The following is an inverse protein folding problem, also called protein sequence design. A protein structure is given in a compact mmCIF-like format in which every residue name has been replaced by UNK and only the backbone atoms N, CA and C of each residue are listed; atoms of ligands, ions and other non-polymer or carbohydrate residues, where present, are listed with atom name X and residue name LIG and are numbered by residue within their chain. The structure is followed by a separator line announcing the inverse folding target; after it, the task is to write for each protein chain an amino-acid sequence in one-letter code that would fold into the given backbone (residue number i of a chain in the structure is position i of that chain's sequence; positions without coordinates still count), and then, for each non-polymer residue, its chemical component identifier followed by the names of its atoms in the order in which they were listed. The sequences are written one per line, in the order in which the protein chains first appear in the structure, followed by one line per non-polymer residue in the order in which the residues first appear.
data_IF_051127126656
#
_entry.id   IF_051127126656
#
_cell.length_a   1.000
_cell.length_b   1.000
_cell.length_c   1.000
_cell.angle_alpha   90.00
_cell.angle_beta   90.00
_cell.angle_gamma   90.00
#
_symmetry.space_group_name_H-M   'P 1'
#
loop_
_entity.id
_entity.type
_entity.pdbx_description
1 polymer ?
#
# COMPACT_ATOMS: atom_id res chain seq x y z
N UNK A 1 7.53 0.68 -60.01
CA UNK A 1 7.74 -0.60 -60.09
C UNK A 1 7.67 -1.95 -58.86
N UNK A 2 6.51 -2.29 -58.64
CA UNK A 2 5.43 -2.64 -59.04
C UNK A 2 5.47 -3.97 -58.94
N UNK A 3 4.19 -4.84 -59.17
CA UNK A 3 2.92 -4.55 -58.69
C UNK A 3 1.90 -5.85 -58.36
N UNK A 4 0.83 -6.01 -57.05
CA UNK A 4 -0.61 -6.80 -57.27
C UNK A 4 -0.12 -8.17 -56.91
N UNK A 5 -1.06 -9.00 -56.37
CA UNK A 5 -2.44 -8.65 -56.16
C UNK A 5 -2.96 -10.10 -55.71
N UNK A 6 -4.85 -9.76 -55.67
CA UNK A 6 -5.73 -10.96 -55.74
C UNK A 6 -5.52 -12.48 -55.11
N UNK A 7 -6.35 -13.01 -54.50
CA UNK A 7 -7.34 -13.28 -54.01
C UNK A 7 -8.11 -13.10 -52.86
N UNK A 8 -9.56 -13.42 -52.44
CA UNK A 8 -10.51 -12.84 -52.40
C UNK A 8 -12.22 -13.72 -52.44
N UNK A 9 -13.19 -13.30 -51.52
CA UNK A 9 -14.29 -13.91 -51.32
C UNK A 9 -14.19 -15.15 -50.44
N UNK A 10 -15.35 -15.21 -49.45
CA UNK A 10 -17.16 -14.49 -49.96
C UNK A 10 -17.97 -15.28 -48.68
N UNK A 11 -18.76 -14.02 -48.26
CA UNK A 11 -20.17 -14.67 -47.60
C UNK A 11 -21.34 -14.86 -47.60
N UNK A 12 -22.24 -15.83 -47.05
CA UNK A 12 -23.66 -16.00 -47.66
C UNK A 12 -24.22 -16.12 -46.65
N UNK A 13 -25.60 -14.90 -46.81
CA UNK A 13 -26.60 -14.37 -45.48
C UNK A 13 -27.32 -15.38 -44.98
N UNK A 14 -28.26 -14.70 -44.20
CA UNK A 14 -28.96 -15.51 -42.99
C UNK A 14 -30.42 -15.00 -43.62
N UNK A 15 -32.20 -15.13 -43.51
CA UNK A 15 -32.42 -14.88 -42.48
C UNK A 15 -33.71 -15.64 -41.64
N UNK A 16 -34.65 -15.90 -41.49
CA UNK A 16 -35.15 -15.33 -40.07
C UNK A 16 -36.17 -16.33 -39.71
N UNK A 17 -36.28 -16.49 -38.29
CA UNK A 17 -37.25 -16.91 -37.63
C UNK A 17 -38.47 -16.09 -36.64
N UNK A 18 -39.68 -15.17 -36.96
CA UNK A 18 -40.43 -14.39 -36.07
C UNK A 18 -41.39 -15.45 -35.14
N UNK A 19 -41.38 -15.13 -34.13
CA UNK A 19 -43.01 -15.30 -33.23
C UNK A 19 -42.92 -14.23 -32.52
N UNK A 20 -44.82 -13.79 -32.42
CA UNK A 20 -44.99 -12.44 -31.47
C UNK A 20 -45.97 -13.09 -30.58
N UNK A 21 -46.61 -12.55 -30.17
CA UNK A 21 -47.11 -12.09 -28.81
C UNK A 21 -48.55 -12.81 -28.11
N UNK A 22 -48.34 -12.65 -26.56
CA UNK A 22 -50.02 -12.61 -26.14
C UNK A 22 -49.97 -11.95 -24.75
N UNK A 23 -51.31 -11.48 -24.12
CA UNK A 23 -51.66 -10.27 -24.13
C UNK A 23 -53.07 -9.74 -22.79
N UNK A 24 -52.18 -8.57 -22.72
CA UNK A 24 -53.43 -7.74 -21.92
C UNK A 24 -53.76 -8.20 -20.71
N UNK A 25 -54.12 -6.80 -19.54
CA UNK A 25 -55.14 -6.67 -18.66
C UNK A 25 -54.06 -6.61 -17.28
N UNK A 26 -54.46 -5.44 -16.36
CA UNK A 26 -55.08 -5.12 -16.57
C UNK A 26 -55.01 -3.91 -15.90
N UNK A 27 -56.16 -2.40 -15.40
CA UNK A 27 -55.39 -1.05 -14.88
C UNK A 27 -56.20 -0.99 -13.48
N UNK A 28 -55.47 0.03 -12.60
CA UNK A 28 -55.39 0.08 -11.34
C UNK A 28 -56.36 0.85 -10.84
N UNK A 29 -56.86 1.05 -8.88
CA UNK A 29 -57.88 2.01 -8.71
C UNK A 29 -57.31 2.47 -7.35
N UNK A 30 -56.91 3.72 -7.36
CA UNK A 30 -56.86 4.62 -6.18
C UNK A 30 -57.96 4.12 -5.34
N UNK A 31 -57.68 4.42 -3.71
CA UNK A 31 -58.89 5.28 -2.61
C UNK A 31 -58.23 6.41 -2.33
N UNK A 32 -59.13 7.48 -1.99
CA UNK A 32 -59.07 8.88 -1.29
C UNK A 32 -59.10 9.48 -0.32
N UNK A 33 -58.37 10.56 0.32
CA UNK A 33 -58.22 11.41 1.71
C UNK A 33 -59.68 11.75 2.08
N UNK A 34 -60.21 12.04 3.32
CA UNK A 34 -61.61 12.85 4.01
C UNK A 34 -60.82 12.87 5.34
N UNK A 35 -60.56 13.70 6.29
CA UNK A 35 -61.38 14.64 6.87
C UNK A 35 -62.51 14.63 7.17
N UNK A 36 -62.99 14.95 8.15
CA UNK A 36 -62.79 16.02 9.62
C UNK A 36 -63.82 15.59 11.01
N UNK A 37 -63.33 15.95 11.60
CA UNK A 37 -64.31 15.97 13.12
C UNK A 37 -65.10 15.65 13.76
N UNK A 38 -65.37 15.36 15.16
CA UNK A 38 -65.69 16.49 16.09
C UNK A 38 -65.94 15.98 17.43
N UNK A 39 -65.71 17.39 18.24
CA UNK A 39 -65.26 17.77 19.78
C UNK A 39 -66.45 16.95 20.34
N UNK A 40 -66.04 16.58 21.71
CA UNK A 40 -66.69 16.87 23.02
C UNK A 40 -66.15 16.70 24.55
N UNK A 41 -66.35 17.52 25.75
CA UNK A 41 -65.81 17.54 27.21
C UNK A 41 -67.04 17.63 27.37
N UNK A 42 -67.39 18.09 29.60
CA UNK A 42 -66.49 17.83 30.47
C UNK A 42 -67.24 16.79 31.08
N UNK A 43 -66.60 16.30 32.31
CA UNK A 43 -66.57 17.25 33.30
C UNK A 43 -65.84 16.62 35.00
N UNK A 44 -65.07 16.67 35.59
CA UNK A 44 -64.07 16.83 36.74
C UNK A 44 -65.00 15.68 37.78
N UNK A 45 -63.89 14.72 39.14
CA UNK A 45 -64.10 15.03 40.15
C UNK A 45 -62.53 15.08 40.39
N UNK A 46 -62.33 15.30 41.78
CA UNK A 46 -60.61 15.87 42.32
C UNK A 46 -60.30 14.63 43.41
N UNK A 47 -58.95 14.56 43.30
CA UNK A 47 -58.29 14.09 44.25
C UNK A 47 -56.50 14.75 43.72
N UNK A 48 -56.38 14.98 45.63
CA UNK A 48 -54.76 14.91 45.51
C UNK A 48 -53.87 13.99 45.73
N UNK A 49 -52.26 13.95 45.14
CA UNK A 49 -51.61 13.61 45.32
C UNK A 49 -50.24 14.22 44.53
N UNK A 50 -49.29 14.21 45.75
CA UNK A 50 -48.15 15.29 45.21
C UNK A 50 -46.94 15.12 44.33
N UNK A 51 -46.38 15.76 43.31
CA UNK A 51 -44.95 15.81 42.42
C UNK A 51 -44.02 14.58 43.07
N UNK A 52 -43.59 14.28 41.69
CA UNK A 52 -42.23 13.26 41.69
C UNK A 52 -41.68 13.40 40.40
N UNK A 53 -40.56 13.92 40.16
CA UNK A 53 -39.93 13.55 38.76
C UNK A 53 -40.73 14.85 37.33
N UNK A 54 -40.01 15.91 37.04
CA UNK A 54 -40.26 16.16 35.39
C UNK A 54 -39.47 15.42 34.53
N UNK A 55 -40.38 14.36 33.81
CA UNK A 55 -39.42 13.71 32.56
C UNK A 55 -38.83 14.63 31.46
N UNK A 56 -37.87 14.63 31.53
CA UNK A 56 -37.16 15.46 30.67
C UNK A 56 -36.96 14.46 29.29
N UNK A 57 -37.62 15.00 28.34
CA UNK A 57 -37.45 14.20 27.03
C UNK A 57 -35.56 14.33 26.60
N UNK A 58 -34.81 13.34 27.01
CA UNK A 58 -33.86 12.90 25.96
C UNK A 58 -34.16 12.20 25.17
N UNK A 59 -34.39 13.08 23.87
CA UNK A 59 -34.23 12.58 22.38
C UNK A 59 -33.19 11.51 22.18
N UNK A 60 -33.43 10.25 21.93
CA UNK A 60 -32.23 9.85 22.09
C UNK A 60 -31.43 10.04 20.64
N UNK A 61 -30.00 10.78 20.48
CA UNK A 61 -29.62 11.26 19.66
C UNK A 61 -28.64 9.26 19.35
N UNK A 62 -29.62 8.49 18.26
CA UNK A 62 -28.49 7.24 17.88
C UNK A 62 -27.46 7.87 17.07
N UNK A 63 -26.29 8.46 17.17
CA UNK A 63 -25.17 8.04 16.71
C UNK A 63 -24.92 6.90 16.07
N UNK A 64 -25.16 6.62 14.54
CA UNK A 64 -24.50 5.62 14.48
C UNK A 64 -23.15 5.62 14.82
N UNK A 65 -22.78 4.83 15.58
CA UNK A 65 -21.01 4.79 15.68
C UNK A 65 -21.18 3.79 14.33
N UNK A 66 -20.03 3.82 13.14
CA UNK A 66 -19.14 3.28 12.16
C UNK A 66 -19.45 1.77 12.71
N UNK A 67 -19.88 0.84 12.08
CA UNK A 67 -20.06 -0.62 12.62
C UNK A 67 -18.39 -0.90 12.53
N UNK A 68 -17.85 -1.50 13.93
CA UNK A 68 -16.50 -1.70 13.48
C UNK A 68 -16.53 -3.12 12.93
N UNK A 69 -16.25 -3.02 11.65
CA UNK A 69 -15.76 -4.32 10.91
C UNK A 69 -14.45 -4.94 11.72
N UNK A 70 -14.74 -5.98 12.19
CA UNK A 70 -13.67 -7.09 13.02
C UNK A 70 -12.54 -7.26 12.53
N UNK A 71 -11.34 -6.38 12.31
CA UNK A 71 -10.44 -6.50 11.91
C UNK A 71 -9.79 -7.88 12.05
N UNK A 72 -8.53 -8.11 11.02
CA UNK A 72 -7.69 -8.78 11.52
C UNK A 72 -7.08 -8.18 12.54
N UNK A 73 -6.53 -8.94 13.77
CA UNK A 73 -5.90 -8.12 14.44
C UNK A 73 -4.44 -8.01 14.40
N UNK A 74 -4.22 -6.82 13.97
CA UNK A 74 -2.54 -6.90 12.92
C UNK A 74 -1.37 -6.83 14.22
N UNK A 75 -1.25 -7.80 13.84
CA UNK A 75 0.23 -8.46 14.93
C UNK A 75 1.55 -8.01 14.53
N UNK A 76 2.13 -6.97 15.19
CA UNK A 76 3.06 -6.01 15.11
C UNK A 76 4.28 -7.03 15.30
N UNK A 77 5.14 -6.87 14.42
CA UNK A 77 6.38 -7.44 14.54
C UNK A 77 6.82 -7.97 16.29
N UNK A 78 7.95 -8.84 16.34
CA UNK A 78 8.86 -8.32 17.63
C UNK A 78 9.95 -7.16 17.41
N UNK A 79 9.87 -6.03 19.05
CA UNK A 79 10.37 -4.54 18.79
C UNK A 79 9.66 -3.64 18.28
N UNK A 80 8.71 -3.81 16.84
CA UNK A 80 8.10 -2.94 16.52
C UNK A 80 6.86 -2.04 17.29
N UNK A 81 6.69 -0.99 16.41
CA UNK A 81 4.83 -1.06 16.93
C UNK A 81 5.15 -0.28 18.65
N UNK A 82 6.29 0.10 19.03
CA UNK A 82 6.37 0.86 20.27
C UNK A 82 5.89 2.62 20.21
N UNK A 83 4.91 2.72 20.11
CA UNK A 83 4.22 4.07 20.16
C UNK A 83 4.69 4.61 21.34
N UNK A 84 5.52 4.52 22.64
CA UNK A 84 5.96 5.36 23.61
C UNK A 84 7.34 5.37 23.42
N UNK A 85 8.14 4.82 22.28
CA UNK A 85 9.57 5.02 22.05
C UNK A 85 10.21 6.44 21.48
N UNK A 86 11.09 6.75 21.88
CA UNK A 86 11.65 8.19 21.97
C UNK A 86 13.12 8.00 21.50
N UNK A 87 13.09 8.22 19.84
CA UNK A 87 14.33 8.56 18.73
C UNK A 87 15.87 8.76 20.01
N UNK A 88 16.85 8.09 19.96
CA UNK A 88 17.91 8.72 20.32
C UNK A 88 18.67 9.62 20.10
N UNK A 89 19.69 10.84 21.11
CA UNK A 89 20.52 11.58 19.80
C UNK A 89 21.39 10.76 18.97
N UNK A 90 21.51 9.16 18.89
CA UNK A 90 22.47 8.43 18.03
C UNK A 90 21.73 7.71 16.71
N UNK A 91 20.90 7.80 17.29
CA UNK A 91 18.90 7.08 15.89
C UNK A 91 18.09 8.28 16.16
N UNK A 92 18.42 9.57 15.65
CA UNK A 92 17.34 10.79 16.04
C UNK A 92 15.96 9.91 14.66
N UNK A 93 16.34 9.60 14.24
CA UNK A 93 14.98 9.08 13.06
C UNK A 93 14.24 8.08 13.51
N UNK A 94 13.28 8.02 13.78
CA UNK A 94 12.22 6.76 13.78
C UNK A 94 12.14 5.96 12.50
N UNK A 95 12.47 4.28 12.48
CA UNK A 95 12.59 3.59 11.15
C UNK A 95 11.33 3.30 11.16
N UNK A 96 10.75 3.13 9.66
CA UNK A 96 9.58 2.37 9.22
C UNK A 96 9.59 1.73 8.07
N UNK A 97 9.18 0.46 8.58
CA UNK A 97 9.67 -1.11 8.13
C UNK A 97 8.23 -1.05 7.09
N UNK A 98 8.14 -1.16 5.54
CA UNK A 98 7.25 -1.11 4.64
C UNK A 98 7.23 -2.30 4.07
N UNK A 99 6.10 -3.35 4.10
CA UNK A 99 6.19 -4.76 3.37
C UNK A 99 6.12 -4.93 2.17
N UNK A 100 6.13 -5.73 1.33
CA UNK A 100 6.32 -6.62 0.11
C UNK A 100 5.04 -6.76 -0.44
N UNK A 101 4.76 -7.33 -1.72
CA UNK A 101 3.39 -7.97 -2.21
C UNK A 101 3.19 -8.72 -1.79
N UNK A 102 1.75 -8.93 -1.26
CA UNK A 102 1.21 -10.06 -0.07
C UNK A 102 1.57 -10.23 1.16
N UNK A 103 2.38 -9.46 1.68
CA UNK A 103 3.15 -9.76 2.76
C UNK A 103 2.60 -8.57 3.87
N UNK A 104 2.25 -9.30 4.72
CA UNK A 104 1.74 -8.50 6.29
C UNK A 104 3.18 -7.79 6.75
N UNK A 105 3.12 -6.60 7.34
CA UNK A 105 4.15 -6.42 8.35
C UNK A 105 4.69 -8.08 9.68
N UNK A 106 3.98 -8.66 9.94
CA UNK A 106 4.24 -9.67 11.07
C UNK A 106 5.38 -10.52 10.41
N UNK A 107 5.09 -11.01 9.18
CA UNK A 107 5.23 -11.88 8.17
C UNK A 107 6.97 -11.55 8.18
N UNK A 108 6.89 -10.44 7.03
CA UNK A 108 8.22 -9.52 6.55
C UNK A 108 9.24 -9.38 7.12
N UNK A 109 8.93 -8.75 8.59
CA UNK A 109 9.86 -8.35 9.31
C UNK A 109 10.17 -8.78 10.82
N UNK A 110 9.75 -9.87 10.93
CA UNK A 110 9.94 -11.24 11.76
C UNK A 110 11.82 -10.94 12.50
N UNK A 111 12.62 -10.64 11.38
CA UNK A 111 13.73 -10.62 12.06
C UNK A 111 14.66 -9.44 11.78
N UNK A 112 14.21 -8.54 11.20
CA UNK A 112 14.87 -6.66 10.97
C UNK A 112 14.08 -6.14 11.58
N UNK A 113 12.83 -6.12 12.05
CA UNK A 113 12.49 -5.56 13.70
C UNK A 113 13.37 -5.64 14.44
N UNK A 114 13.43 -6.74 14.96
CA UNK A 114 14.10 -7.24 16.50
C UNK A 114 15.43 -6.79 16.19
N UNK A 115 16.32 -6.96 14.97
CA UNK A 115 17.58 -6.59 14.96
C UNK A 115 17.67 -4.99 15.22
N UNK A 116 16.89 -4.39 14.45
CA UNK A 116 16.77 -3.00 14.50
C UNK A 116 16.39 -2.45 15.65
N UNK A 117 15.66 -3.13 16.27
CA UNK A 117 15.19 -2.79 17.97
C UNK A 117 16.61 -3.14 18.85
N UNK A 118 16.96 -4.34 18.43
CA UNK A 118 18.25 -4.30 19.43
C UNK A 118 19.37 -3.45 19.22
N UNK A 119 19.74 -2.65 17.68
CA UNK A 119 20.68 -1.61 18.17
C UNK A 119 19.79 -0.34 18.51
N UNK A 120 19.19 -0.56 18.62
CA UNK A 120 18.39 1.09 19.62
C UNK A 120 17.62 1.63 19.01
N UNK A 121 17.52 1.51 17.73
CA UNK A 121 16.36 2.09 16.58
C UNK A 121 14.78 2.33 17.30
N UNK A 122 13.86 2.97 16.88
CA UNK A 122 12.89 3.49 17.55
C UNK A 122 12.22 2.91 16.22
N UNK A 123 11.64 1.18 16.08
CA UNK A 123 10.60 0.61 15.47
C UNK A 123 9.45 0.43 14.91
N UNK A 124 8.92 1.05 14.19
CA UNK A 124 7.43 1.11 13.27
C UNK A 124 7.53 -0.03 11.93
N UNK A 125 6.04 -0.30 11.95
CA UNK A 125 5.57 -1.20 10.91
C UNK A 125 4.03 -0.86 10.75
N UNK A 126 3.55 -1.31 9.21
CA UNK A 126 2.35 -1.25 8.84
C UNK A 126 2.06 -2.34 7.97
N UNK A 127 0.46 -2.33 8.16
CA UNK A 127 -0.01 -2.95 7.15
C UNK A 127 -0.69 -2.16 6.03
N UNK A 128 -0.72 -2.14 4.91
CA UNK A 128 -1.00 -1.48 4.01
C UNK A 128 -1.58 -2.44 2.74
N UNK A 129 -2.67 -1.35 1.62
CA UNK A 129 -2.79 -1.97 0.29
C UNK A 129 -3.99 -3.33 0.46
N UNK A 130 -4.34 -3.77 2.14
CA UNK A 130 -5.48 -4.95 1.75
C UNK A 130 -6.44 -4.85 1.00
N UNK A 131 -6.51 -5.80 0.15
CA UNK A 131 -7.56 -6.69 -0.63
C UNK A 131 -8.18 -7.40 -0.32
N UNK A 132 -9.48 -7.94 -0.05
CA UNK A 132 -9.88 -9.93 0.22
C UNK A 132 -8.95 -9.98 1.21
N UNK A 133 -8.50 -9.47 2.17
CA UNK A 133 -8.02 -9.63 3.39
C UNK A 133 -6.57 -10.49 3.50
N UNK A 134 -5.54 -9.70 1.91
CA UNK A 134 -4.27 -10.15 1.56
C UNK A 134 -3.76 -8.75 1.77
N UNK A 135 -2.67 -8.47 2.33
CA UNK A 135 -2.22 -7.11 2.50
C UNK A 135 -1.09 -6.82 1.39
N UNK A 136 -0.68 -5.49 1.12
CA UNK A 136 -0.08 -4.80 -0.63
C UNK A 136 -0.59 -5.39 -1.55
N UNK A 137 -1.77 -5.58 -1.70
CA UNK A 137 -2.54 -6.42 -3.35
C UNK A 137 -3.28 -5.06 -3.72
N UNK A 138 -3.67 -4.17 -3.35
CA UNK A 138 -4.31 -3.31 -3.98
C UNK A 138 -3.76 -2.12 -4.49
N UNK A 139 -4.49 -0.69 -5.03
CA UNK A 139 -3.42 0.03 -6.22
C UNK A 139 -2.57 0.55 -4.96
N UNK A 140 -1.22 0.58 -5.53
CA UNK A 140 -0.10 1.33 -5.13
C UNK A 140 -0.28 2.85 -5.01
N UNK A 141 -0.86 3.41 -5.36
CA UNK A 141 -0.95 5.13 -5.51
C UNK A 141 -1.89 5.40 -4.32
N UNK A 142 -3.17 4.36 -4.22
CA UNK A 142 -3.88 4.29 -2.77
C UNK A 142 -2.54 3.71 -1.42
N UNK A 143 -2.21 2.71 -2.00
CA UNK A 143 -1.27 2.34 -0.58
C UNK A 143 -0.04 3.59 -0.17
N UNK A 144 0.20 4.01 -0.94
CA UNK A 144 0.99 5.41 -0.89
C UNK A 144 0.11 6.61 -0.11
N UNK A 145 -1.35 6.64 -0.53
CA UNK A 145 -1.91 7.72 0.64
C UNK A 145 -2.19 6.97 1.63
N UNK A 146 -2.08 5.72 2.09
CA UNK A 146 -1.88 4.61 3.82
C UNK A 146 -0.91 5.34 4.30
N UNK A 147 0.18 4.86 3.67
CA UNK A 147 1.37 5.72 4.63
C UNK A 147 1.90 6.54 4.67
N UNK A 148 1.03 7.53 4.27
CA UNK A 148 1.36 9.28 4.36
C UNK A 148 1.05 9.70 5.67
N UNK A 149 -0.40 9.45 6.34
CA UNK A 149 -0.78 9.50 7.65
C UNK A 149 0.31 8.60 8.82
N UNK A 150 0.26 7.79 8.20
CA UNK A 150 1.30 6.59 9.34
C UNK A 150 2.39 6.98 9.37
N UNK A 151 3.14 7.81 8.53
CA UNK A 151 4.16 8.31 9.05
C UNK A 151 4.27 9.66 9.95
N UNK A 152 2.93 10.60 9.91
CA UNK A 152 2.34 11.63 10.57
C UNK A 152 2.40 11.08 11.64
N UNK A 153 1.71 10.24 12.37
CA UNK A 153 1.30 9.73 13.47
C UNK A 153 2.91 8.81 13.87
N UNK A 154 4.19 8.38 13.32
CA UNK A 154 4.99 8.12 13.57
C UNK A 154 5.73 9.54 14.23
N UNK A 155 5.96 10.56 13.43
CA UNK A 155 6.31 11.74 13.16
C UNK A 155 6.00 12.42 14.85
N UNK A 156 4.69 12.53 14.80
CA UNK A 156 3.69 13.48 16.03
C UNK A 156 4.06 12.24 17.50
N UNK A 157 4.15 11.18 17.18
CA UNK A 157 4.39 10.03 18.74
C UNK A 157 6.15 10.35 18.83
N UNK A 158 6.99 10.29 18.47
CA UNK A 158 7.97 10.07 18.49
C UNK A 158 8.93 11.50 18.81
N UNK A 159 8.18 13.24 18.36
CA UNK A 159 8.80 13.91 18.20
C UNK A 159 9.87 14.34 17.03
N UNK A 160 10.19 12.92 16.28
CA UNK A 160 11.00 13.58 15.28
C UNK A 160 10.61 14.00 14.30
N UNK A 161 11.82 15.05 13.08
CA UNK A 161 11.39 15.82 12.49
C UNK A 161 11.28 15.12 10.76
N UNK A 162 12.26 13.82 10.88
CA UNK A 162 11.95 13.06 9.82
C UNK A 162 12.22 11.66 10.26
N UNK A 163 11.70 10.56 9.55
CA UNK A 163 11.80 8.85 9.13
C UNK A 163 12.70 8.75 8.48
N UNK A 164 13.12 7.34 9.11
CA UNK A 164 13.95 6.59 7.47
C UNK A 164 13.16 5.42 7.65
N UNK A 165 12.81 5.36 5.81
CA UNK A 165 11.77 3.97 5.45
C UNK A 165 12.87 3.23 5.26
N UNK A 166 12.69 2.02 5.09
CA UNK A 166 13.02 0.88 5.07
C UNK A 166 11.53 0.00 4.22
N UNK A 167 12.00 -0.81 3.20
CA UNK A 167 11.26 -1.37 2.47
C UNK A 167 11.60 -2.45 1.36
N UNK A 168 10.66 -3.43 1.80
CA UNK A 168 11.15 -4.72 0.51
C UNK A 168 10.09 -4.72 -0.96
N UNK A 169 10.61 -5.27 -1.60
CA UNK A 169 9.82 -5.65 -2.87
C UNK A 169 9.42 -4.10 -3.13
N UNK A 170 7.97 -4.62 -3.08
CA UNK A 170 6.88 -3.35 -3.70
C UNK A 170 6.71 -2.02 -2.74
N UNK A 171 7.25 -2.49 -1.29
CA UNK A 171 7.78 -1.25 -0.17
C UNK A 171 8.44 -0.83 -0.06
N UNK A 172 9.60 -1.06 -1.11
CA UNK A 172 10.79 -0.23 -1.17
C UNK A 172 10.86 0.92 -2.59
N UNK A 173 9.70 0.40 -3.29
CA UNK A 173 9.87 1.04 -4.32
C UNK A 173 8.53 2.41 -3.93
N UNK A 174 7.48 1.49 -3.75
CA UNK A 174 6.27 2.77 -3.58
C UNK A 174 6.36 3.75 -2.55
N UNK A 175 7.09 3.81 -1.73
CA UNK A 175 7.11 5.08 -0.42
C UNK A 175 8.15 6.32 -1.70
N UNK A 176 8.49 6.06 -2.89
CA UNK A 176 8.68 6.92 -4.12
C UNK A 176 7.62 7.71 -4.42
N UNK A 177 6.17 7.13 -4.57
CA UNK A 177 5.50 7.54 -4.92
C UNK A 177 4.74 8.57 -3.54
N UNK A 178 5.05 8.19 -2.53
CA UNK A 178 4.51 9.15 -1.41
C UNK A 178 5.64 10.34 -1.69
N UNK A 179 7.13 10.36 -2.00
CA UNK A 179 7.45 11.28 -1.78
C UNK A 179 7.51 11.84 -2.60
N UNK A 180 7.23 11.62 -4.12
CA UNK A 180 7.17 12.81 -5.10
C UNK A 180 5.78 13.14 -5.25
N UNK A 181 4.83 12.29 -5.22
CA UNK A 181 3.60 13.21 -5.15
C UNK A 181 2.38 13.48 -4.24
N UNK A 182 3.04 12.84 -2.93
CA UNK A 182 2.28 13.19 -1.95
C UNK A 182 2.86 13.63 -1.03
N UNK A 183 3.80 14.70 -1.45
CA UNK A 183 4.65 15.78 -0.16
C UNK A 183 5.85 15.11 0.69
N UNK A 184 5.70 13.46 0.56
CA UNK A 184 6.60 13.43 1.38
C UNK A 184 7.74 13.24 1.87
N UNK A 185 8.83 14.02 0.86
CA UNK A 185 10.28 13.89 0.39
C UNK A 185 10.54 14.88 1.84
N UNK A 186 10.05 16.30 1.86
CA UNK A 186 10.10 16.91 3.60
C UNK A 186 10.41 16.23 4.89
N UNK A 187 9.42 15.05 4.98
CA UNK A 187 9.51 14.21 6.04
C UNK A 187 10.54 12.94 6.29
N UNK A 188 11.22 12.56 4.83
CA UNK A 188 11.62 11.16 4.85
C UNK A 188 13.37 11.72 4.69
N UNK A 189 14.14 11.18 5.80
CA UNK A 189 15.82 11.03 5.93
C UNK A 189 16.38 10.39 4.49
N UNK A 190 16.04 8.96 4.45
CA UNK A 190 16.31 8.22 3.96
C UNK A 190 15.24 7.15 3.27
N UNK A 191 15.42 6.80 1.75
CA UNK A 191 14.70 4.98 1.45
C UNK A 191 15.78 4.00 1.41
N UNK A 192 15.82 3.29 1.80
CA UNK A 192 16.36 2.12 1.81
C UNK A 192 15.24 0.80 1.26
N UNK A 193 15.75 0.62 0.04
CA UNK A 193 14.37 -0.88 -0.84
C UNK A 193 15.63 -1.72 -0.95
N UNK A 194 14.89 -3.01 -0.32
CA UNK A 194 15.33 -4.02 -0.40
C UNK A 194 14.51 -5.05 -1.29
N UNK A 195 15.73 -5.36 -2.61
CA UNK A 195 14.81 -6.05 -3.89
C UNK A 195 13.46 -5.09 -4.63
N UNK A 196 14.07 -3.81 -4.37
CA UNK A 196 12.52 -2.99 -4.77
C UNK A 196 11.96 -2.82 -6.01
N UNK A 197 10.88 -3.33 -6.65
CA UNK A 197 10.39 -3.02 -7.74
C UNK A 197 10.30 -1.52 -8.56
N UNK A 198 11.35 -0.82 -8.82
CA UNK A 198 11.35 0.32 -8.55
C UNK A 198 11.25 0.76 -10.40
N UNK A 199 11.78 -0.52 -11.33
CA UNK A 199 11.36 0.13 -12.60
C UNK A 199 10.07 -1.06 -13.10
N UNK A 200 9.58 -1.86 -12.28
CA UNK A 200 8.83 -2.70 -12.20
C UNK A 200 9.25 -4.30 -12.65
N UNK A 201 9.32 -5.30 -13.12
CA UNK A 201 8.99 -6.85 -13.49
C UNK A 201 8.73 -7.21 -14.48
N UNK A 202 9.74 -8.11 -15.07
CA UNK A 202 8.82 -8.50 -16.24
C UNK A 202 8.86 -10.44 -15.65
N UNK A 203 8.29 -10.25 -14.57
CA UNK A 203 8.59 -11.78 -14.33
C UNK A 203 7.38 -12.24 -13.62
N UNK A 204 7.44 -13.38 -12.60
CA UNK A 204 6.33 -14.18 -11.94
C UNK A 204 5.04 -13.73 -11.38
N UNK A 205 5.19 -12.44 -10.74
CA UNK A 205 4.20 -11.72 -10.24
C UNK A 205 3.28 -10.93 -11.30
N UNK A 206 3.25 -10.79 -12.33
CA UNK A 206 2.86 -9.95 -13.49
C UNK A 206 2.09 -10.91 -14.66
N UNK A 207 0.94 -10.03 -14.86
CA UNK A 207 0.10 -10.57 -16.24
C UNK A 207 0.84 -10.92 -17.25
N UNK A 208 0.61 -11.80 -18.27
CA UNK A 208 1.04 -12.21 -19.03
C UNK A 208 0.72 -10.91 -19.96
N UNK A 209 2.08 -10.31 -20.99
CA UNK A 209 1.98 -9.41 -22.25
C UNK A 209 0.94 -9.19 -22.61
N UNK A 210 -0.38 -8.51 -22.79
CA UNK A 210 -1.20 -8.78 -23.68
C UNK A 210 -2.70 -9.49 -22.95
N UNK A 211 -2.22 -9.78 -21.92
CA UNK A 211 -3.55 -10.31 -21.15
C UNK A 211 -4.48 -9.85 -20.01
N UNK A 212 -3.89 -8.02 -20.35
CA UNK A 212 -4.07 -7.59 -19.24
C UNK A 212 -5.14 -7.03 -19.94
N UNK A 213 -6.42 -7.09 -19.06
CA UNK A 213 -7.66 -6.33 -18.94
C UNK A 213 -8.09 -4.86 -19.53
N UNK A 214 -8.64 -4.21 -20.34
CA UNK A 214 -8.95 -2.93 -20.14
C UNK A 214 -9.51 -2.40 -18.47
N UNK A 215 -9.26 -0.94 -17.78
CA UNK A 215 -9.26 -0.72 -16.33
C UNK A 215 -10.86 -0.70 -15.96
N UNK A 216 -11.90 -1.01 -16.58
CA UNK A 216 -13.39 -0.73 -16.30
C UNK A 216 -13.70 -2.33 -16.20
N UNK A 217 -12.96 -3.22 -16.31
CA UNK A 217 -12.82 -4.91 -16.18
C UNK A 217 -13.39 -5.22 -14.88
N UNK A 218 -15.10 -5.39 -14.46
CA UNK A 218 -14.97 -5.80 -13.16
C UNK A 218 -14.59 -7.47 -12.85
N UNK A 219 -13.42 -7.91 -13.30
CA UNK A 219 -12.90 -9.09 -12.77
C UNK A 219 -11.64 -8.99 -12.96
N UNK A 220 -10.75 -7.99 -13.01
CA UNK A 220 -9.11 -7.85 -12.67
C UNK A 220 -9.04 -8.48 -12.06
N UNK A 221 -7.40 -9.17 -11.78
CA UNK A 221 -6.47 -9.97 -11.12
C UNK A 221 -6.93 -9.49 -9.48
N UNK A 222 -6.93 -11.07 -8.75
CA UNK A 222 -6.93 -10.46 -6.93
C UNK A 222 -6.01 -9.35 -6.12
N UNK A 223 -5.21 -8.89 -7.46
CA UNK A 223 -4.06 -8.03 -7.01
C UNK A 223 -3.85 -6.71 -7.66
N UNK A 224 -4.11 -6.10 -7.68
CA UNK A 224 -4.11 -4.58 -8.55
C UNK A 224 -2.28 -4.03 -8.36
N UNK A 225 -1.81 -4.13 -7.87
CA UNK A 225 -0.47 -4.08 -7.22
C UNK A 225 0.72 -4.85 -7.89
N UNK A 226 -0.47 -6.11 -8.48
CA UNK A 226 0.89 -6.95 -9.65
C UNK A 226 0.86 -6.30 -11.03
N UNK A 227 -0.71 -5.63 -11.30
CA UNK A 227 -0.95 -5.12 -12.61
C UNK A 227 0.18 -3.58 -12.72
N UNK A 228 0.30 -2.86 -11.14
CA UNK A 228 0.97 -1.76 -11.01
C UNK A 228 2.52 -2.23 -11.00
N UNK A 229 2.91 -3.17 -11.14
CA UNK A 229 4.20 -3.27 -10.64
C UNK A 229 4.58 -4.08 -12.29
N UNK A 230 4.03 -4.11 -13.30
CA UNK A 230 4.33 -4.78 -14.63
C UNK A 230 5.23 -3.36 -14.83
N UNK A 231 6.62 -3.93 -15.55
CA UNK A 231 7.26 -3.33 -16.33
C UNK A 231 6.72 -2.38 -17.18
N UNK A 232 6.56 -0.60 -17.63
CA UNK A 232 5.81 -0.35 -18.45
C UNK A 232 4.11 -0.12 -18.01
N UNK A 233 3.91 -0.43 -16.79
CA UNK A 233 2.44 0.21 -16.00
C UNK A 233 2.10 1.10 -16.39
N UNK A 234 0.96 1.91 -16.64
CA UNK A 234 0.39 3.43 -16.59
C UNK A 234 0.83 3.53 -15.34
N UNK A 235 1.03 2.66 -13.76
CA UNK A 235 1.62 3.27 -12.54
C UNK A 235 2.85 3.47 -12.61
N UNK A 236 3.98 2.68 -12.89
CA UNK A 236 5.44 2.65 -13.36
C UNK A 236 5.74 4.02 -14.35
N UNK A 237 4.93 3.83 -14.97
CA UNK A 237 5.42 5.25 -16.30
C UNK A 237 5.05 6.53 -15.59
N UNK A 238 3.63 6.67 -14.77
CA UNK A 238 3.84 7.79 -14.27
C UNK A 238 4.80 8.11 -12.98
N UNK A 239 5.67 6.64 -12.17
CA UNK A 239 6.24 6.66 -11.10
C UNK A 239 7.35 7.58 -11.71
N UNK A 240 7.74 7.05 -12.33
CA UNK A 240 9.47 7.35 -12.56
C UNK A 240 9.21 8.54 -14.00
N UNK A 241 8.17 9.23 -14.08
CA UNK A 241 8.50 10.36 -14.84
C UNK A 241 8.57 11.47 -13.85
N UNK A 242 8.81 11.35 -12.86
CA UNK A 242 9.79 12.26 -11.87
C UNK A 242 11.09 11.88 -11.95
N UNK A 243 11.77 11.01 -11.91
CA UNK A 243 12.92 10.28 -12.26
C UNK A 243 12.93 9.18 -10.78
N UNK A 244 13.87 8.74 -10.64
CA UNK A 244 14.47 8.00 -9.28
C UNK A 244 14.55 8.46 -8.53
N UNK A 245 15.15 9.70 -7.64
CA UNK A 245 14.98 10.65 -7.14
C UNK A 245 14.15 11.92 -6.80
N UNK A 246 14.04 12.04 -5.36
CA UNK A 246 13.48 13.51 -5.44
C UNK A 246 14.36 14.28 -4.03
N UNK A 247 14.35 15.54 -4.34
CA UNK A 247 15.12 16.49 -3.61
C UNK A 247 14.86 16.21 -1.73
N UNK A 248 15.83 16.19 -1.04
CA UNK A 248 15.59 16.11 0.04
C UNK A 248 16.43 14.64 0.89
N UNK A 249 15.35 13.60 0.33
CA UNK A 249 15.74 11.98 1.03
C UNK A 249 17.27 11.57 0.29
N UNK A 250 17.78 10.55 0.85
CA UNK A 250 18.97 9.97 0.40
C UNK A 250 18.41 8.29 0.41
N UNK A 251 18.85 7.86 -0.75
CA UNK A 251 18.48 6.67 -1.53
C UNK A 251 19.25 5.27 -1.38
N UNK A 252 19.48 3.94 -0.74
CA UNK A 252 19.82 2.74 -0.69
C UNK A 252 19.15 1.72 -1.44
N UNK A 253 19.96 1.28 -2.34
CA UNK A 253 18.86 -0.23 -2.82
C UNK A 253 19.65 -1.48 -2.62
N UNK A 254 19.29 -2.28 -2.08
CA UNK A 254 19.91 -3.57 -1.98
C UNK A 254 19.29 -4.59 -3.08
N UNK A 255 20.25 -5.19 -3.87
CA UNK A 255 19.26 -6.38 -5.16
C UNK A 255 20.02 -7.62 -4.62
N UNK A 256 19.67 -8.80 -4.97
CA UNK A 256 20.33 -10.05 -5.26
C UNK A 256 20.38 -10.17 -6.80
N UNK A 257 20.96 -11.06 -7.10
CA UNK A 257 21.41 -11.92 -8.44
C UNK A 257 20.44 -12.90 -8.51
N UNK A 258 20.19 -13.55 -7.71
CA UNK A 258 19.09 -15.00 -7.73
C UNK A 258 17.43 -14.17 -7.28
N UNK A 259 17.31 -12.87 -7.54
CA UNK A 259 15.87 -12.59 -7.62
C UNK A 259 14.72 -13.01 -8.71
N UNK A 260 14.44 -13.98 -8.68
CA UNK A 260 13.21 -14.48 -9.21
C UNK A 260 11.78 -13.88 -9.48
N UNK A 261 11.28 -12.87 -8.83
CA UNK A 261 10.62 -12.04 -9.03
C UNK A 261 10.08 -10.54 -9.61
N UNK A 262 11.30 -9.56 -9.20
CA UNK A 262 12.01 -8.80 -9.74
C UNK A 262 12.90 -8.96 -10.74
N UNK A 263 12.79 -9.17 -12.07
CA UNK A 263 13.42 -9.51 -12.96
C UNK A 263 13.71 -8.49 -14.27
N UNK A 264 14.69 -7.81 -14.87
CA UNK A 264 16.22 -8.35 -14.81
C UNK A 264 16.40 -7.65 -13.34
N UNK A 265 17.12 -8.09 -12.33
CA UNK A 265 17.32 -7.53 -10.83
C UNK A 265 17.90 -5.91 -10.97
N UNK A 266 19.00 -5.76 -11.84
CA UNK A 266 19.12 -4.30 -12.46
C UNK A 266 18.04 -3.41 -12.72
N UNK A 267 16.67 -3.69 -12.77
CA UNK A 267 15.37 -2.67 -12.75
C UNK A 267 14.69 -2.50 -11.46
N UNK A 268 16.03 -3.21 -10.15
CA UNK A 268 15.88 -2.75 -9.12
C UNK A 268 16.88 -1.11 -8.63
N UNK A 269 17.53 -0.87 -9.33
CA UNK A 269 18.35 0.25 -9.22
C UNK A 269 17.86 1.17 -9.51
N UNK A 270 18.39 2.74 -8.47
CA UNK A 270 17.93 3.79 -8.75
C UNK A 270 19.35 4.74 -9.31
N UNK A 271 18.97 5.99 -10.47
CA UNK A 271 19.75 6.34 -11.07
C UNK A 271 20.22 7.79 -10.34
N UNK A 272 20.87 8.38 -9.77
CA UNK A 272 21.35 10.25 -9.11
C UNK A 272 22.92 10.11 -9.12
N UNK A 273 23.48 11.59 -8.39
CA UNK A 273 24.49 11.31 -8.28
C UNK A 273 24.63 10.55 -6.90
N UNK A 274 26.21 9.97 -6.40
CA UNK A 274 26.71 8.99 -5.59
C UNK A 274 26.53 9.52 -4.25
N UNK A 275 26.47 10.89 -4.10
CA UNK A 275 25.63 11.61 -2.82
C UNK A 275 24.83 11.71 -2.32
N UNK A 276 23.58 11.16 -3.08
CA UNK A 276 22.26 10.36 -2.74
C UNK A 276 21.96 8.98 -3.16
N UNK A 277 22.58 8.56 -3.85
CA UNK A 277 22.20 6.77 -4.57
C UNK A 277 23.48 5.81 -4.03
N UNK A 278 23.62 5.05 -3.58
CA UNK A 278 24.26 3.96 -3.58
C UNK A 278 23.46 2.47 -4.09
N UNK A 279 23.65 1.98 -4.73
CA UNK A 279 22.97 0.78 -5.40
C UNK A 279 23.86 -0.28 -5.21
N UNK A 280 23.47 -1.15 -4.27
CA UNK A 280 24.33 -2.58 -3.79
C UNK A 280 23.94 -3.73 -4.44
N UNK A 281 24.87 -4.78 -4.83
CA UNK A 281 24.12 -6.16 -5.24
C UNK A 281 24.73 -6.56 -4.24
N UNK A 282 23.90 -7.98 -3.87
CA UNK A 282 24.53 -8.35 -2.46
C UNK A 282 25.93 -9.57 -2.99
N UNK A 283 25.79 -10.05 -4.16
CA UNK A 283 27.26 -10.75 -4.29
C UNK A 283 28.16 -10.15 -5.15
N UNK A 284 28.13 -8.99 -5.25
CA UNK A 284 29.24 -8.01 -5.05
C UNK A 284 29.89 -8.22 -3.64
N UNK A 285 29.57 -8.35 -2.96
CA UNK A 285 29.85 -8.22 -1.22
C UNK A 285 30.18 -9.61 -0.35
N UNK A 286 29.24 -10.65 -1.20
CA UNK A 286 28.98 -11.97 -0.71
C UNK A 286 28.60 -12.81 -1.62
N UNK A 287 30.02 -13.26 -2.41
CA UNK A 287 29.42 -13.78 -3.97
C UNK A 287 29.14 -15.49 -4.14
N UNK A 288 29.14 -15.78 -2.52
CA UNK A 288 28.48 -17.24 -1.69
C UNK A 288 27.17 -17.06 -1.52
N UNK A 289 26.56 -15.85 -1.22
CA UNK A 289 25.26 -15.51 -0.41
C UNK A 289 24.22 -15.91 -1.69
N UNK A 290 23.60 -16.31 -1.67
CA UNK A 290 22.24 -17.37 -2.59
C UNK A 290 21.10 -16.93 -2.42
N UNK A 291 20.60 -15.41 -1.35
CA UNK A 291 19.45 -15.22 -1.03
C UNK A 291 18.55 -15.05 -2.06
N UNK A 292 17.26 -15.56 -1.93
CA UNK A 292 16.36 -15.00 -3.38
C UNK A 292 15.36 -13.79 -2.98
N UNK A 293 14.35 -13.23 -3.75
CA UNK A 293 13.46 -11.93 -3.08
C UNK A 293 13.28 -12.32 -1.63
N UNK A 294 12.02 -13.24 -1.27
CA UNK A 294 11.04 -13.66 -0.28
C UNK A 294 12.02 -13.80 0.57
N UNK A 295 12.95 -14.10 1.06
CA UNK A 295 13.81 -14.44 2.18
C UNK A 295 14.80 -13.13 2.29
N UNK A 296 15.02 -12.11 1.26
CA UNK A 296 16.16 -10.83 1.44
C UNK A 296 15.58 -10.04 2.22
N UNK A 297 14.65 -10.18 3.45
CA UNK A 297 14.60 -9.00 4.22
C UNK A 297 15.18 -10.26 5.73
N UNK A 298 15.03 -11.36 5.86
CA UNK A 298 15.45 -12.15 7.06
C UNK A 298 16.95 -12.24 7.23
N UNK A 299 17.44 -11.95 6.05
CA UNK A 299 19.18 -12.57 5.83
C UNK A 299 19.84 -11.54 6.78
N UNK A 300 21.67 -12.06 7.43
CA UNK A 300 22.11 -11.15 7.83
C UNK A 300 23.17 -10.10 7.26
N UNK A 301 23.34 -10.83 6.04
CA UNK A 301 23.83 -9.71 5.41
C UNK A 301 23.40 -8.59 4.85
N UNK A 302 21.80 -8.80 4.21
CA UNK A 302 20.87 -7.34 3.92
C UNK A 302 20.78 -6.73 5.41
N UNK A 303 20.78 -7.54 6.57
CA UNK A 303 20.22 -6.52 7.82
C UNK A 303 21.24 -5.66 7.88
N UNK A 304 22.78 -6.47 7.94
CA UNK A 304 24.05 -5.55 8.35
C UNK A 304 24.02 -4.22 6.86
N UNK A 305 23.99 -4.46 6.08
CA UNK A 305 23.55 -3.33 4.55
C UNK A 305 22.77 -2.57 5.28
N UNK A 306 21.58 -2.80 5.55
CA UNK A 306 20.46 -1.78 6.23
C UNK A 306 21.08 -1.30 7.49
N UNK A 307 21.53 -1.62 8.15
CA UNK A 307 21.98 -1.19 9.84
C UNK A 307 23.28 0.14 8.81
N UNK A 308 24.11 -0.31 8.08
CA UNK A 308 25.07 0.47 7.45
C UNK A 308 24.20 1.49 6.61
N UNK A 309 23.48 1.47 6.10
CA UNK A 309 22.29 2.52 5.30
C UNK A 309 21.78 3.51 6.85
N UNK A 310 21.22 3.25 7.78
CA UNK A 310 20.58 4.15 8.53
C UNK A 310 21.45 4.84 9.24
N UNK A 311 22.98 3.64 9.89
CA UNK A 311 23.96 4.22 10.46
C UNK A 311 24.56 5.74 9.86
N UNK A 312 24.32 6.52 8.87
CA UNK A 312 24.70 6.80 7.85
C UNK A 312 24.56 9.06 8.59
N UNK A 313 25.17 9.57 8.49
CA UNK A 313 25.02 10.93 8.43
C UNK A 313 23.55 11.68 7.65
N UNK A 314 22.70 12.14 8.07
CA UNK A 314 20.74 13.02 7.87
C UNK A 314 21.72 13.00 6.26
N UNK A 315 20.87 12.08 5.05
CA UNK A 315 20.59 12.77 4.06
C UNK A 315 21.87 12.06 3.14
N UNK A 316 22.67 11.14 3.34
CA UNK A 316 23.90 10.59 3.00
C UNK A 316 23.31 9.21 2.39
N UNK A 317 23.58 8.81 1.17
CA UNK A 317 23.08 6.68 1.26
C UNK A 317 23.90 5.80 2.00
N UNK A 318 23.93 4.83 1.91
CA UNK A 318 24.81 3.58 2.17
C UNK A 318 26.26 3.93 2.09
N UNK A 319 27.34 3.02 2.58
CA UNK A 319 28.60 3.41 2.35
C UNK A 319 28.98 2.16 0.97
N UNK A 320 29.16 3.20 0.05
CA UNK A 320 29.61 1.99 -1.10
C UNK A 320 30.95 0.97 -0.64
N UNK A 321 31.63 1.17 0.60
CA UNK A 321 32.89 1.01 0.59
C UNK A 321 32.56 -0.37 1.39
N UNK A 322 31.53 -0.11 2.77
CA UNK A 322 31.33 -0.99 3.45
C UNK A 322 31.23 -2.37 2.93
N UNK A 323 31.48 -2.81 3.85
CA UNK A 323 31.75 -5.07 3.46
C UNK A 323 30.96 -5.29 4.97
N UNK A 324 29.96 -5.95 4.74
CA UNK A 324 29.16 -7.09 5.74
C UNK A 324 30.27 -8.17 5.63
N UNK A 325 30.79 -8.61 7.13
CA UNK A 325 30.78 -10.05 7.04
C UNK A 325 29.52 -11.12 6.24
N UNK A 326 30.08 -11.93 5.45
CA UNK A 326 29.39 -13.17 5.15
C UNK A 326 29.61 -13.90 6.29
N UNK A 327 28.60 -14.91 5.96
CA UNK A 327 28.73 -16.58 6.81
C UNK A 327 29.22 -17.26 6.28
#
# INVERSE_FOLDING_TARGET
MDVSRITGGRIPNSPPSTLTPHSRGAQPKRYSVSQLNHTSRPKRTLAKSAALGAIALLCGSLASAPAATAGTVDVSPPGANDWSCKPSAAHPNPVILVPGTFESMAKNWATMAPALKSEGYCVYALNYGTTNGIDATGPIADSAAQLAPFVDAVLASTGAKKVDLVGHSQGGMMPRYYMGFLGGAKKVNQLVGIAPSNHGTQGLITPTPGSVPPATSAGGSNCQACADQQAGSPFLTKLNSIGDTVSGPAYTVISTTHDEVVTPYQSQFLAGPAQKVTNITIQDKCPADVIEHDQTPNDPVVQRLVSNALGRPAGQPADPAFQPSCL
#
